data_IF_249099615922
#
_entry.id   IF_249099615922
#
_cell.length_a   1.000
_cell.length_b   1.000
_cell.length_c   1.000
_cell.angle_alpha   90.00
_cell.angle_beta   90.00
_cell.angle_gamma   90.00
#
_symmetry.space_group_name_H-M   'P 1'
#
loop_
_entity.id
_entity.type
_entity.pdbx_description
1 polymer ?
#
# COMPACT_ATOMS: atom_id res chain seq x y z
N UNK A 1 -2.16 -8.67 -9.88
CA UNK A 1 -0.31 -8.23 -10.21
C UNK A 1 -0.35 -7.07 -9.32
N UNK A 2 0.69 -7.77 -8.59
CA UNK A 2 1.20 -6.56 -7.43
C UNK A 2 2.77 -5.92 -8.22
N UNK A 3 3.37 -5.08 -7.26
CA UNK A 3 4.53 -4.64 -7.44
C UNK A 3 5.71 -5.53 -6.87
N UNK A 4 6.88 -5.32 -6.75
CA UNK A 4 7.59 -6.44 -5.91
C UNK A 4 7.34 -6.18 -4.28
N UNK A 5 6.84 -5.46 -4.02
CA UNK A 5 5.99 -4.76 -2.73
C UNK A 5 5.13 -4.43 -2.21
N UNK A 6 3.95 -4.13 -3.05
CA UNK A 6 2.79 -3.82 -3.32
C UNK A 6 1.55 -4.83 -3.73
N UNK A 7 0.63 -4.72 -2.65
CA UNK A 7 -0.18 -5.22 -3.46
C UNK A 7 -1.55 -4.35 -4.23
N UNK A 8 -2.07 -5.46 -5.21
CA UNK A 8 -3.81 -4.66 -5.94
C UNK A 8 -4.70 -5.09 -5.07
N UNK A 9 -5.43 -4.25 -4.45
CA UNK A 9 -6.45 -5.16 -3.72
C UNK A 9 -8.13 -4.58 -4.71
N UNK A 10 -8.97 -5.31 -4.44
CA UNK A 10 -10.48 -5.26 -4.67
C UNK A 10 -10.41 -3.21 -4.42
N UNK A 11 -11.34 -2.87 -5.23
CA UNK A 11 -11.72 -1.31 -4.38
C UNK A 11 -12.67 -1.34 -3.50
N UNK A 12 -13.67 -2.48 -3.50
CA UNK A 12 -14.70 -2.69 -2.98
C UNK A 12 -14.73 -3.34 -1.09
N UNK A 13 -13.32 -3.45 -0.78
CA UNK A 13 -13.05 -3.16 0.23
C UNK A 13 -13.28 -2.44 1.80
N UNK A 14 -13.92 -2.23 2.39
CA UNK A 14 -13.81 -1.27 3.45
C UNK A 14 -12.73 -0.55 3.56
N UNK A 15 -12.89 0.69 3.96
CA UNK A 15 -11.35 1.32 4.46
C UNK A 15 -10.97 0.61 5.70
N UNK A 16 -11.55 0.34 6.57
CA UNK A 16 -10.75 -0.42 7.66
C UNK A 16 -10.19 -1.64 7.45
N UNK A 17 -10.86 -2.51 6.47
CA UNK A 17 -10.54 -3.77 6.27
C UNK A 17 -8.79 -3.53 5.34
N UNK A 18 -8.79 -2.65 4.53
CA UNK A 18 -7.81 -1.96 3.62
C UNK A 18 -6.32 -1.25 4.54
N UNK A 19 -6.97 -0.44 5.44
CA UNK A 19 -6.29 -0.04 6.67
C UNK A 19 -5.10 -1.56 7.39
N UNK A 20 -6.51 -1.56 7.93
CA UNK A 20 -6.06 -3.39 9.13
C UNK A 20 -4.78 -4.43 7.78
N UNK A 21 -5.23 -4.72 6.89
CA UNK A 21 -4.49 -5.69 6.04
C UNK A 21 -2.94 -4.75 5.89
N UNK A 22 -3.13 -3.47 5.39
CA UNK A 22 -1.96 -2.44 5.22
C UNK A 22 -0.95 -2.37 6.20
N UNK A 23 -1.80 -2.27 8.10
CA UNK A 23 -0.81 -2.31 8.99
C UNK A 23 -0.03 -4.00 9.18
N UNK A 24 -1.27 -4.66 9.15
CA UNK A 24 -0.47 -6.14 9.23
C UNK A 24 0.70 -6.28 8.27
N UNK A 25 1.01 -5.43 7.09
CA UNK A 25 1.88 -5.80 6.35
C UNK A 25 2.67 -5.65 6.41
N UNK A 26 2.64 -3.81 7.00
CA UNK A 26 4.07 -3.07 7.51
C UNK A 26 4.32 -3.87 8.93
N UNK A 27 3.56 -4.43 9.63
CA UNK A 27 4.33 -4.87 11.00
C UNK A 27 4.97 -6.21 10.26
N UNK A 28 5.00 -7.01 9.28
CA UNK A 28 5.20 -8.27 9.28
C UNK A 28 6.12 -7.97 8.03
N UNK A 29 7.05 -6.68 7.64
CA UNK A 29 7.45 -6.84 6.13
C UNK A 29 9.01 -7.35 6.37
N UNK A 30 9.79 -7.67 8.05
CA UNK A 30 10.72 -9.10 7.78
C UNK A 30 10.32 -10.29 7.55
N UNK A 31 9.26 -10.55 7.75
CA UNK A 31 8.72 -12.04 7.45
C UNK A 31 8.45 -12.29 6.09
N UNK A 32 7.52 -11.30 5.60
CA UNK A 32 7.55 -10.73 4.13
C UNK A 32 8.55 -11.21 3.35
N UNK A 33 9.64 -9.98 3.71
CA UNK A 33 10.97 -10.08 3.18
C UNK A 33 11.80 -11.99 2.96
N UNK A 34 11.81 -12.57 3.67
CA UNK A 34 12.43 -13.82 3.73
C UNK A 34 11.53 -14.44 2.37
N UNK A 35 10.30 -14.25 2.11
CA UNK A 35 9.60 -14.71 0.75
C UNK A 35 9.80 -14.29 -0.42
N UNK A 36 9.60 -12.58 -0.28
CA UNK A 36 9.54 -11.64 -1.21
C UNK A 36 10.96 -10.82 -0.92
N UNK A 37 12.04 -10.87 -1.64
CA UNK A 37 13.10 -10.42 -0.80
C UNK A 37 12.90 -8.90 -0.84
N UNK A 38 11.94 -8.19 -2.08
CA UNK A 38 11.73 -6.50 -1.97
C UNK A 38 10.89 -6.30 -1.27
N UNK A 39 10.25 -6.81 -0.54
CA UNK A 39 9.19 -6.07 1.09
C UNK A 39 10.12 -6.05 1.94
N UNK A 40 11.15 -6.77 2.44
CA UNK A 40 12.12 -6.49 3.60
C UNK A 40 12.56 -5.06 3.45
N UNK A 41 12.11 -4.22 2.28
CA UNK A 41 12.60 -2.97 2.35
C UNK A 41 11.57 -1.51 2.85
N UNK A 42 11.41 -0.80 2.71
CA UNK A 42 10.96 0.87 2.56
C UNK A 42 9.91 0.47 1.57
N UNK A 43 8.43 0.21 1.59
CA UNK A 43 7.32 0.68 0.51
C UNK A 43 8.25 1.66 -0.85
N UNK A 44 8.21 1.26 -1.73
CA UNK A 44 8.62 2.20 -2.90
C UNK A 44 7.31 2.85 -3.80
N UNK A 45 6.93 3.64 -3.60
CA UNK A 45 5.35 4.41 -3.72
C UNK A 45 5.60 5.63 -5.00
N UNK A 46 6.43 5.77 -5.78
CA UNK A 46 6.64 6.44 -6.75
C UNK A 46 6.75 6.39 -7.81
N UNK A 47 6.69 4.74 -8.32
CA UNK A 47 6.18 3.85 -9.70
C UNK A 47 4.76 3.94 -9.91
N UNK A 48 4.03 3.41 -8.59
CA UNK A 48 2.30 3.46 -8.32
C UNK A 48 2.20 4.66 -8.90
N UNK A 49 2.70 5.80 -8.20
CA UNK A 49 2.70 7.74 -8.22
C UNK A 49 1.82 7.98 -9.44
N UNK A 50 3.47 7.56 -10.23
CA UNK A 50 3.52 8.03 -11.57
C UNK A 50 2.83 6.98 -12.86
N UNK A 51 2.74 5.60 -12.48
CA UNK A 51 1.44 4.63 -13.54
C UNK A 51 0.50 5.43 -13.06
N UNK A 52 -0.17 6.38 -12.29
CA UNK A 52 -1.29 6.49 -12.21
C UNK A 52 -2.72 5.78 -11.55
N UNK A 53 -1.72 4.89 -11.05
CA UNK A 53 -2.72 3.89 -10.05
C UNK A 53 -3.08 4.80 -8.85
N UNK A 54 -4.73 4.68 -8.48
CA UNK A 54 -4.98 5.12 -7.73
C UNK A 54 -4.83 4.36 -6.05
N UNK A 55 -4.59 4.84 -4.92
CA UNK A 55 -4.61 3.87 -3.88
C UNK A 55 -5.95 3.68 -3.38
N UNK A 56 -6.14 2.56 -2.27
CA UNK A 56 -7.15 2.82 -1.56
C UNK A 56 -7.12 3.53 -0.26
N UNK A 57 -8.28 4.37 -0.60
CA UNK A 57 -8.52 5.64 0.99
C UNK A 57 -7.61 4.62 2.59
N UNK A 58 -8.33 3.50 2.55
CA UNK A 58 -7.58 2.97 4.21
C UNK A 58 -6.11 2.76 3.96
N UNK A 59 -6.08 2.30 3.03
CA UNK A 59 -4.77 1.92 2.98
C UNK A 59 -3.43 3.46 2.97
N UNK A 60 -4.04 4.07 2.01
CA UNK A 60 -3.19 5.40 1.94
C UNK A 60 -3.42 6.32 3.38
N UNK A 61 -4.22 6.26 4.06
CA UNK A 61 -4.00 6.78 5.42
C UNK A 61 -3.11 6.12 6.39
N UNK A 62 -2.88 4.61 5.98
CA UNK A 62 -1.92 3.97 7.07
C UNK A 62 -0.57 4.47 6.88
N UNK A 63 -0.72 4.18 4.89
CA UNK A 63 0.83 4.46 4.43
C UNK A 63 1.32 5.83 4.78
N UNK A 64 0.37 7.10 4.71
CA UNK A 64 0.74 8.25 5.23
C UNK A 64 1.36 8.48 7.20
N UNK A 65 0.46 7.71 7.50
CA UNK A 65 0.48 8.03 9.26
C UNK A 65 2.80 6.45 9.09
N UNK A 66 2.44 6.17 8.45
CA UNK A 66 3.67 5.27 8.00
C UNK A 66 4.98 5.95 7.68
N UNK A 67 4.61 8.18 7.53
CA UNK A 67 5.60 8.62 7.01
C UNK A 67 5.55 8.55 4.88
N UNK A 68 5.13 7.80 4.56
CA UNK A 68 5.36 7.75 3.08
C UNK A 68 4.38 9.02 2.26
N UNK A 69 4.89 9.40 1.48
CA UNK A 69 3.89 10.41 0.64
C UNK A 69 3.27 9.50 -0.50
N UNK A 70 2.06 9.40 -0.14
CA UNK A 70 0.97 8.89 -0.45
C UNK A 70 0.40 10.45 -1.06
N UNK A 71 -0.35 10.65 -2.32
CA UNK A 71 -1.14 11.48 -2.86
C UNK A 71 -2.43 11.39 -2.81
N UNK A 72 -3.12 12.45 -2.39
CA UNK A 72 -4.55 12.64 -2.41
C UNK A 72 -5.37 12.27 -3.90
N UNK A 73 -5.23 11.31 -4.40
CA UNK A 73 -5.99 11.20 -5.60
C UNK A 73 -7.43 10.79 -4.99
N UNK A 74 -7.81 12.02 -5.10
CA UNK A 74 -9.36 11.85 -5.08
C UNK A 74 -9.91 11.61 -6.42
N UNK A 75 -10.21 10.26 -6.24
CA UNK A 75 -11.29 9.49 -7.40
C UNK A 75 -12.72 10.40 -7.41
N UNK A 76 -11.70 10.97 -8.60
CA UNK A 76 -13.53 11.94 -8.90
C UNK A 76 -14.12 10.66 -9.15
N UNK A 77 -16.05 10.53 -8.13
CA UNK A 77 -17.07 9.37 -8.68
C UNK A 77 -17.97 9.74 -9.71
#
# INVERSE_FOLDING_TARGET
VGTVDIAICAAALSDKLAGDLTIAALHNRTRLGQIVPAAAGKPEIAPIVQAGIPFHPGAAAVLRQAGLSVPDLVTER
#
